data_IF_534027324171
#
_entry.id   IF_534027324171
#
_cell.length_a   1.000
_cell.length_b   1.000
_cell.length_c   1.000
_cell.angle_alpha   90.00
_cell.angle_beta   90.00
_cell.angle_gamma   90.00
#
_symmetry.space_group_name_H-M   'P 1'
#
loop_
_entity.id
_entity.type
_entity.pdbx_description
1 polymer ?
#
# COMPACT_ATOMS: atom_id res chain seq x y z
N UNK A 1 -9.37 27.65 10.76
CA UNK A 1 -9.50 27.86 12.73
C UNK A 1 -8.46 29.42 12.82
N UNK A 2 -9.26 29.94 13.56
CA UNK A 2 -8.67 31.68 13.91
C UNK A 2 -7.33 31.56 14.84
N UNK A 3 -6.53 32.43 15.03
CA UNK A 3 -5.39 32.86 15.32
C UNK A 3 -5.64 32.42 17.03
N UNK A 4 -6.52 32.93 17.63
CA UNK A 4 -7.45 32.27 19.16
C UNK A 4 -7.18 31.15 19.51
N UNK A 5 -8.06 30.43 18.51
CA UNK A 5 -8.49 29.13 18.44
C UNK A 5 -7.26 28.26 18.43
N UNK A 6 -6.51 29.00 17.60
CA UNK A 6 -4.66 28.21 17.49
C UNK A 6 -4.20 28.14 18.57
N UNK A 7 -3.79 29.63 19.35
CA UNK A 7 -3.19 29.56 20.70
C UNK A 7 -3.89 28.96 22.12
N UNK A 8 -5.34 29.35 21.91
CA UNK A 8 -5.33 28.15 23.01
C UNK A 8 -5.73 26.86 22.62
N UNK A 9 -5.58 26.02 21.80
CA UNK A 9 -5.03 24.98 20.88
C UNK A 9 -3.95 24.38 21.60
N UNK A 10 -2.54 25.16 21.30
CA UNK A 10 -1.84 24.99 21.25
C UNK A 10 -1.45 24.69 23.04
N UNK A 11 -1.74 25.80 24.18
CA UNK A 11 -2.12 26.29 25.19
C UNK A 11 -2.33 24.78 26.26
N UNK A 12 -3.45 24.24 25.29
CA UNK A 12 -3.78 23.29 26.14
C UNK A 12 -2.82 21.88 26.10
N UNK A 13 -1.93 21.66 24.78
CA UNK A 13 -1.11 20.50 23.90
C UNK A 13 0.46 21.13 24.89
N UNK A 14 0.86 22.36 24.99
CA UNK A 14 1.89 22.54 25.75
C UNK A 14 2.01 22.65 27.62
N UNK A 15 0.68 22.66 27.67
CA UNK A 15 0.40 22.61 29.17
C UNK A 15 0.04 21.19 29.66
N UNK A 16 -0.07 20.25 28.73
CA UNK A 16 0.26 18.55 28.46
C UNK A 16 1.59 18.08 29.09
N UNK A 17 2.71 19.31 28.01
CA UNK A 17 4.06 18.80 28.29
C UNK A 17 4.54 19.22 29.51
N UNK A 18 4.60 20.88 30.06
CA UNK A 18 4.66 21.41 31.02
C UNK A 18 4.73 20.33 32.01
N UNK A 19 3.17 19.78 32.31
CA UNK A 19 3.05 18.72 33.25
C UNK A 19 3.52 17.35 33.48
N UNK A 20 3.86 17.01 32.08
CA UNK A 20 4.70 15.32 32.41
C UNK A 20 6.24 15.89 32.44
N UNK A 21 6.84 17.15 32.34
CA UNK A 21 8.39 17.53 32.47
C UNK A 21 8.22 18.30 34.05
N UNK A 22 7.39 17.99 35.00
CA UNK A 22 7.22 19.23 36.12
C UNK A 22 8.83 18.78 36.86
N UNK A 23 9.08 17.42 36.88
CA UNK A 23 10.15 17.07 37.61
C UNK A 23 11.26 17.35 37.14
N UNK A 24 11.47 17.90 35.54
CA UNK A 24 12.61 17.97 35.38
C UNK A 24 12.41 19.76 34.59
N UNK A 25 11.31 20.13 35.25
CA UNK A 25 11.29 21.58 34.29
C UNK A 25 12.43 22.63 34.14
N UNK A 26 13.02 22.77 35.25
CA UNK A 26 14.18 23.84 34.75
C UNK A 26 15.43 23.06 33.78
N UNK A 27 15.41 22.21 33.42
CA UNK A 27 16.13 21.51 32.77
C UNK A 27 15.38 21.90 31.08
N UNK A 28 14.06 20.73 31.27
CA UNK A 28 13.27 21.56 29.74
C UNK A 28 13.30 22.88 29.52
N UNK A 29 13.09 24.24 30.10
CA UNK A 29 13.36 25.26 30.06
C UNK A 29 14.74 25.58 29.05
N UNK A 30 15.93 25.22 30.11
CA UNK A 30 16.97 25.50 29.58
C UNK A 30 17.11 24.78 27.87
N UNK A 31 16.75 23.47 27.66
CA UNK A 31 16.74 22.99 26.49
C UNK A 31 15.85 23.45 25.33
N UNK A 32 14.91 23.90 25.74
CA UNK A 32 13.61 24.94 24.99
C UNK A 32 13.95 26.36 24.48
N UNK A 33 14.62 26.81 25.51
CA UNK A 33 15.23 28.01 25.63
C UNK A 33 14.14 28.69 26.01
N UNK A 34 13.12 28.59 26.57
CA UNK A 34 12.12 29.00 27.11
C UNK A 34 12.80 29.63 28.20
N UNK A 35 12.57 31.07 28.54
CA UNK A 35 12.44 31.43 29.99
C UNK A 35 11.19 31.92 31.04
N UNK A 36 10.91 31.89 32.04
CA UNK A 36 10.05 31.65 33.03
C UNK A 36 8.79 32.78 32.95
N UNK A 37 9.23 33.92 32.26
CA UNK A 37 8.52 34.72 31.36
C UNK A 37 7.52 34.44 30.48
N UNK A 38 8.33 34.31 29.51
CA UNK A 38 7.74 33.50 28.16
C UNK A 38 7.04 32.09 28.56
N UNK A 39 7.50 31.48 29.57
CA UNK A 39 6.48 30.26 30.17
C UNK A 39 4.97 30.47 30.62
N UNK A 40 4.91 31.68 31.00
CA UNK A 40 3.51 32.54 31.81
C UNK A 40 2.82 32.89 30.58
N UNK A 41 3.55 33.33 29.47
CA UNK A 41 2.71 34.10 29.00
C UNK A 41 2.13 33.21 27.45
N UNK A 42 2.62 32.13 27.62
CA UNK A 42 2.09 30.50 26.59
C UNK A 42 1.25 30.05 27.58
N UNK A 43 1.43 29.64 28.72
CA UNK A 43 0.19 29.35 29.58
C UNK A 43 -0.99 29.92 29.71
N UNK A 44 -0.91 31.58 29.64
CA UNK A 44 -2.05 32.89 29.92
C UNK A 44 -2.92 33.00 29.07
N UNK A 45 -4.31 32.48 29.75
CA UNK A 45 -5.47 32.79 28.31
C UNK A 45 -5.80 33.84 28.20
N UNK A 46 -4.70 35.19 28.51
CA UNK A 46 -5.30 36.16 28.08
C UNK A 46 -4.55 36.55 26.96
N UNK A 47 -3.59 35.97 27.04
CA UNK A 47 -2.45 36.04 25.80
C UNK A 47 -2.57 35.10 24.30
N UNK A 48 -2.78 35.93 23.15
CA UNK A 48 -2.91 34.89 21.59
C UNK A 48 -1.24 34.94 21.47
N UNK A 49 -0.30 34.63 21.92
CA UNK A 49 0.97 34.33 21.55
C UNK A 49 1.25 33.19 21.44
N UNK A 50 2.14 32.35 20.32
CA UNK A 50 2.28 31.43 19.84
C UNK A 50 3.77 31.66 19.76
N UNK A 51 4.42 30.28 20.35
CA UNK A 51 6.31 30.87 19.88
C UNK A 51 6.42 30.64 18.72
N UNK A 52 7.78 31.39 18.36
CA UNK A 52 8.36 31.48 17.14
C UNK A 52 8.65 29.90 16.32
N UNK A 53 8.91 29.84 15.50
CA UNK A 53 9.07 28.73 14.32
C UNK A 53 10.24 27.66 15.17
N UNK A 54 11.64 28.92 15.92
CA UNK A 54 12.62 28.01 16.18
C UNK A 54 12.78 27.44 17.62
N UNK A 55 11.42 28.20 18.59
CA UNK A 55 11.04 27.35 19.73
C UNK A 55 10.26 26.30 19.62
N UNK A 56 9.33 25.97 19.11
CA UNK A 56 8.40 25.27 18.72
C UNK A 56 9.38 23.75 18.13
N UNK A 57 10.06 24.00 17.00
CA UNK A 57 11.47 23.15 16.78
C UNK A 57 11.42 22.44 18.02
N UNK A 58 12.44 23.62 18.99
CA UNK A 58 12.92 22.92 20.03
C UNK A 58 12.29 22.04 21.19
N UNK A 59 10.63 22.49 21.52
CA UNK A 59 10.37 21.94 22.48
C UNK A 59 9.87 20.83 21.83
N UNK A 60 9.36 20.48 19.97
CA UNK A 60 9.21 19.59 19.77
C UNK A 60 10.46 18.40 20.02
N UNK A 61 11.34 18.52 19.55
CA UNK A 61 12.61 18.15 19.64
C UNK A 61 12.87 17.66 21.14
N UNK A 62 12.60 17.80 22.21
CA UNK A 62 12.75 17.93 22.99
C UNK A 62 11.95 17.24 23.99
N UNK A 63 10.56 17.42 23.89
CA UNK A 63 9.72 16.51 24.24
C UNK A 63 9.54 15.44 23.14
N UNK A 64 10.19 14.83 22.32
CA UNK A 64 10.11 13.63 21.52
C UNK A 64 8.58 14.03 20.58
N UNK A 65 7.89 15.08 20.76
CA UNK A 65 6.29 15.54 19.95
C UNK A 65 6.17 16.35 18.55
N UNK A 66 5.50 16.11 17.77
CA UNK A 66 5.41 16.48 16.26
C UNK A 66 5.09 18.05 17.05
N UNK A 67 5.65 19.01 15.80
CA UNK A 67 4.79 20.24 15.35
C UNK A 67 3.50 20.50 14.96
N UNK A 68 3.28 19.43 14.14
CA UNK A 68 2.14 19.54 14.22
C UNK A 68 0.98 19.09 15.27
N UNK A 69 1.38 17.92 15.88
CA UNK A 69 0.56 18.10 17.24
C UNK A 69 0.58 19.11 18.47
N UNK A 70 1.56 19.88 18.30
CA UNK A 70 1.31 20.97 19.01
C UNK A 70 0.70 22.24 18.20
N UNK A 71 0.21 22.30 17.02
CA UNK A 71 -0.19 23.33 16.23
C UNK A 71 -1.77 22.33 16.15
N UNK A 72 -2.46 21.60 16.58
CA UNK A 72 -3.28 20.62 16.44
C UNK A 72 -3.80 20.40 14.96
N UNK A 73 -2.72 20.39 14.03
CA UNK A 73 -3.34 19.38 13.03
C UNK A 73 -2.86 18.24 12.62
N UNK A 74 -2.09 17.59 13.99
CA UNK A 74 -2.68 16.08 14.45
C UNK A 74 -3.01 15.81 15.88
N UNK A 75 -3.19 14.40 16.00
CA UNK A 75 -3.87 14.29 17.10
C UNK A 75 -3.38 13.12 17.79
N UNK A 76 -1.93 13.09 17.63
CA UNK A 76 -1.23 11.97 18.46
C UNK A 76 0.10 13.05 18.72
N UNK A 77 0.48 12.67 19.80
CA UNK A 77 1.44 13.16 20.05
C UNK A 77 3.18 13.31 19.85
N UNK A 78 3.34 11.75 19.62
CA UNK A 78 4.36 11.47 19.02
C UNK A 78 4.85 11.36 17.54
N UNK A 79 3.68 12.38 17.13
CA UNK A 79 3.89 13.16 15.44
C UNK A 79 3.81 11.83 15.02
N UNK A 80 3.55 11.75 13.33
CA UNK A 80 3.47 10.48 12.94
C UNK A 80 5.23 10.27 13.05
N UNK A 81 5.31 9.29 14.16
CA UNK A 81 5.90 8.66 14.46
C UNK A 81 7.14 8.21 13.15
N UNK A 82 8.22 8.90 13.26
CA UNK A 82 9.34 9.37 11.95
C UNK A 82 8.40 9.26 10.91
N UNK A 83 8.12 9.90 10.36
CA UNK A 83 7.40 9.86 9.13
C UNK A 83 8.39 9.30 7.81
N UNK A 84 7.76 8.08 7.88
CA UNK A 84 8.23 7.13 6.77
C UNK A 84 7.50 8.07 5.71
N UNK A 85 8.29 8.32 4.58
CA UNK A 85 7.38 9.77 4.52
C UNK A 85 6.30 8.54 3.56
N UNK A 86 5.17 9.52 3.05
CA UNK A 86 3.81 9.04 2.75
C UNK A 86 4.14 8.03 1.45
N UNK A 87 5.50 7.98 0.68
CA UNK A 87 5.73 7.08 -0.11
C UNK A 87 7.67 6.97 0.13
N UNK A 88 7.76 5.86 0.01
CA UNK A 88 9.16 5.07 0.38
C UNK A 88 9.35 4.33 -0.49
N UNK A 89 10.50 3.62 -0.69
CA UNK A 89 11.03 2.77 -1.60
C UNK A 89 11.47 1.29 -0.06
N UNK A 90 10.86 0.75 -0.51
CA UNK A 90 11.38 -0.86 0.23
C UNK A 90 12.08 -2.16 -0.76
N UNK A 91 13.31 -2.40 -0.45
CA UNK A 91 13.44 -3.55 -1.45
C UNK A 91 12.99 -4.93 -1.53
N UNK A 92 12.62 -5.80 -2.24
CA UNK A 92 12.03 -7.25 -2.31
C UNK A 92 12.23 -7.55 -1.11
N UNK A 93 13.69 -7.75 -0.75
CA UNK A 93 14.49 -8.37 0.38
C UNK A 93 14.48 -7.34 1.66
N UNK A 94 13.71 -7.35 2.55
CA UNK A 94 13.70 -6.26 3.21
C UNK A 94 14.97 -6.60 4.45
N UNK A 95 15.64 -4.87 4.70
CA UNK A 95 16.81 -5.23 5.45
C UNK A 95 16.52 -5.73 6.51
N UNK A 96 15.96 -6.91 6.92
CA UNK A 96 15.85 -7.87 7.71
C UNK A 96 15.55 -9.71 7.20
N UNK A 97 15.86 -9.50 6.02
CA UNK A 97 15.82 -10.65 5.16
C UNK A 97 14.31 -11.22 5.26
N UNK A 98 13.36 -10.78 5.54
CA UNK A 98 11.71 -10.75 4.83
C UNK A 98 11.18 -10.00 3.76
N UNK A 99 10.13 -10.27 3.24
CA UNK A 99 9.91 -9.70 2.14
C UNK A 99 8.76 -8.66 2.67
N UNK A 100 8.91 -7.11 2.23
CA UNK A 100 8.03 -6.81 3.09
C UNK A 100 6.44 -6.85 2.41
N UNK A 101 6.31 -7.41 1.89
CA UNK A 101 4.76 -7.97 0.91
C UNK A 101 4.11 -8.97 1.87
N UNK A 102 4.92 -9.82 2.61
CA UNK A 102 4.46 -11.06 3.61
C UNK A 102 3.96 -10.26 4.52
N UNK A 103 4.27 -9.29 5.24
CA UNK A 103 3.98 -7.98 6.79
C UNK A 103 2.86 -7.31 5.68
N UNK A 104 2.81 -6.74 4.64
CA UNK A 104 1.61 -6.21 4.00
C UNK A 104 0.38 -7.08 3.75
N UNK A 105 0.40 -8.36 3.60
CA UNK A 105 -0.46 -9.01 3.62
C UNK A 105 -1.29 -9.35 4.63
N UNK A 106 -0.02 -9.81 5.92
CA UNK A 106 -0.40 -9.86 7.28
C UNK A 106 -1.13 -8.77 7.68
N UNK A 107 -1.13 -7.26 7.70
CA UNK A 107 -1.32 -5.92 8.15
C UNK A 107 -3.11 -5.87 7.41
N UNK A 108 -2.89 -6.43 6.34
CA UNK A 108 -4.29 -6.32 5.45
C UNK A 108 -5.36 -7.35 5.80
N UNK A 109 -5.11 -8.51 6.64
CA UNK A 109 -5.71 -9.42 6.68
C UNK A 109 -7.95 -8.74 7.31
N UNK A 110 -8.80 -9.45 6.70
CA UNK A 110 -9.88 -8.90 6.65
C UNK A 110 -10.40 -7.51 6.05
N UNK A 111 -9.36 -6.97 5.29
CA UNK A 111 -9.39 -6.05 4.23
C UNK A 111 -9.16 -6.68 2.57
N UNK A 112 -10.00 -5.77 1.73
CA UNK A 112 -10.26 -6.40 0.47
C UNK A 112 -8.88 -5.90 -0.08
N UNK A 113 -8.31 -6.77 -1.16
CA UNK A 113 -6.93 -6.57 -1.59
C UNK A 113 -7.61 -6.37 -3.08
N UNK A 114 -6.96 -5.33 -3.60
CA UNK A 114 -7.40 -5.16 -5.42
C UNK A 114 -5.39 -5.02 -5.81
N UNK A 115 -5.63 -5.87 -7.08
CA UNK A 115 -4.51 -5.92 -7.31
C UNK A 115 -4.18 -5.85 -9.15
N UNK A 116 -3.76 -5.45 -9.65
CA UNK A 116 -2.99 -5.27 -11.01
C UNK A 116 -1.66 -6.11 -11.38
N UNK A 117 -1.39 -7.19 -11.50
CA UNK A 117 -0.37 -7.94 -11.63
C UNK A 117 0.34 -7.49 -12.90
N UNK A 118 1.64 -7.84 -12.90
CA UNK A 118 2.67 -7.39 -13.85
C UNK A 118 2.26 -7.83 -14.91
N UNK A 119 2.08 -9.68 -14.82
CA UNK A 119 1.82 -10.60 -15.61
C UNK A 119 0.43 -11.28 -15.51
N UNK A 120 0.61 -12.93 -15.04
CA UNK A 120 0.14 -13.52 -14.45
C UNK A 120 -0.30 -13.40 -13.12
N UNK A 121 -1.13 -13.02 -12.16
CA UNK A 121 -1.26 -13.34 -10.94
C UNK A 121 -0.70 -14.17 -10.57
N UNK A 122 -0.26 -14.02 -9.16
CA UNK A 122 0.63 -15.20 -8.74
C UNK A 122 0.18 -16.30 -8.11
N UNK A 123 -0.70 -15.90 -7.22
CA UNK A 123 -2.17 -16.68 -6.47
C UNK A 123 -2.92 -17.24 -7.41
N UNK A 124 -2.77 -17.46 -8.59
CA UNK A 124 -3.61 -18.55 -9.98
C UNK A 124 -2.39 -18.85 -10.89
N UNK A 125 -1.09 -18.48 -10.46
CA UNK A 125 -0.09 -19.26 -11.24
C UNK A 125 0.33 -20.49 -10.63
N UNK A 126 0.60 -21.67 -11.66
CA UNK A 126 1.26 -22.67 -11.40
C UNK A 126 3.40 -22.54 -11.37
N UNK A 127 3.62 -23.31 -10.44
CA UNK A 127 4.70 -23.40 -10.12
C UNK A 127 6.02 -23.64 -11.59
N UNK A 128 5.51 -24.44 -12.41
CA UNK A 128 5.69 -24.97 -13.77
C UNK A 128 6.10 -24.31 -14.82
N UNK A 129 5.19 -22.94 -14.94
CA UNK A 129 4.93 -21.72 -15.70
C UNK A 129 5.59 -20.70 -15.28
N UNK A 130 6.09 -20.65 -14.02
CA UNK A 130 6.73 -19.67 -13.78
C UNK A 130 8.66 -19.99 -13.62
N UNK A 131 8.96 -20.82 -14.16
CA UNK A 131 10.54 -20.84 -14.45
C UNK A 131 11.18 -19.71 -15.45
N UNK A 132 10.25 -19.59 -16.57
CA UNK A 132 10.25 -18.76 -17.66
C UNK A 132 9.75 -17.39 -16.99
N UNK A 133 8.85 -17.07 -16.43
CA UNK A 133 8.43 -16.24 -16.16
C UNK A 133 9.46 -15.83 -14.66
N UNK A 134 9.85 -16.71 -14.01
CA UNK A 134 10.92 -16.28 -13.08
C UNK A 134 12.54 -15.97 -13.86
N UNK A 135 12.94 -16.60 -14.80
CA UNK A 135 14.19 -15.42 -15.11
C UNK A 135 14.11 -15.00 -16.01
N UNK A 136 12.86 -14.36 -16.22
CA UNK A 136 12.25 -12.94 -17.04
C UNK A 136 11.88 -11.99 -15.89
N UNK A 137 11.35 -12.50 -14.48
CA UNK A 137 10.89 -11.73 -13.39
C UNK A 137 12.76 -12.13 -12.47
N UNK A 138 13.41 -12.62 -12.13
CA UNK A 138 14.48 -12.67 -11.33
C UNK A 138 15.64 -11.65 -12.36
N UNK A 139 15.41 -11.55 -13.62
CA UNK A 139 16.21 -10.26 -14.25
C UNK A 139 15.33 -9.29 -14.63
N UNK A 140 13.87 -9.32 -13.61
CA UNK A 140 13.15 -8.26 -13.34
C UNK A 140 12.94 -8.15 -11.80
N UNK A 141 13.06 -8.86 -10.94
CA UNK A 141 13.30 -9.16 -9.91
C UNK A 141 12.01 -9.28 -9.19
N UNK A 142 11.57 -10.69 -9.11
CA UNK A 142 10.06 -10.69 -8.91
C UNK A 142 9.95 -12.16 -8.06
N UNK A 143 10.38 -12.17 -6.41
CA UNK A 143 10.26 -13.10 -5.70
C UNK A 143 8.62 -12.88 -4.74
N UNK A 144 7.77 -12.65 -5.21
CA UNK A 144 5.92 -13.08 -4.97
C UNK A 144 5.58 -13.98 -4.77
N UNK A 145 6.53 -15.16 -5.17
CA UNK A 145 5.89 -16.43 -5.24
C UNK A 145 5.27 -17.28 -4.07
N UNK A 146 5.94 -16.96 -3.11
CA UNK A 146 5.74 -17.28 -1.79
C UNK A 146 4.54 -17.05 -0.52
N UNK A 147 4.08 -15.98 -1.13
CA UNK A 147 3.24 -14.83 0.00
C UNK A 147 1.80 -15.36 0.20
N UNK A 148 1.08 -16.02 -0.89
CA UNK A 148 -0.27 -16.26 -0.96
C UNK A 148 -0.32 -17.88 -1.60
N UNK A 149 1.06 -18.53 -1.28
CA UNK A 149 0.91 -19.98 -1.21
C UNK A 149 0.71 -20.81 -0.50
N UNK A 150 0.02 -19.89 0.94
CA UNK A 150 -0.39 -20.48 2.42
C UNK A 150 -1.57 -19.82 2.52
N UNK A 151 -1.93 -18.90 1.46
CA UNK A 151 -3.03 -17.82 2.59
C UNK A 151 -4.38 -18.61 2.02
N UNK A 152 -5.13 -19.09 2.76
CA UNK A 152 -6.60 -19.41 2.80
C UNK A 152 -7.37 -18.41 1.67
N UNK A 153 -7.56 -18.72 0.67
CA UNK A 153 -8.27 -18.09 -0.20
C UNK A 153 -10.31 -17.66 0.55
N UNK A 154 -10.43 -18.34 1.15
CA UNK A 154 -11.82 -18.61 1.54
C UNK A 154 -12.29 -17.55 2.19
N UNK A 155 -10.88 -16.87 3.20
CA UNK A 155 -11.06 -15.60 4.55
C UNK A 155 -10.76 -14.78 3.68
N UNK A 156 -10.36 -14.18 2.56
CA UNK A 156 -10.27 -12.95 1.57
C UNK A 156 -11.11 -12.37 0.65
N UNK A 157 -10.73 -11.39 1.31
CA UNK A 157 -11.57 -10.43 -0.45
C UNK A 157 -10.50 -9.96 -1.23
N UNK A 158 -10.15 -10.91 -2.53
CA UNK A 158 -9.64 -10.51 -3.64
C UNK A 158 -10.11 -10.03 -4.99
N UNK A 159 -9.68 -9.06 -5.04
CA UNK A 159 -10.26 -8.23 -6.38
C UNK A 159 -9.07 -8.61 -7.58
N UNK A 160 -8.91 -8.55 -8.63
CA UNK A 160 -7.53 -8.87 -9.84
C UNK A 160 -8.26 -7.76 -11.04
N UNK A 161 -7.36 -7.21 -12.02
CA UNK A 161 -7.89 -6.53 -12.61
C UNK A 161 -6.57 -6.65 -13.68
N UNK A 162 -6.77 -7.43 -14.92
CA UNK A 162 -5.50 -7.71 -15.76
C UNK A 162 -5.83 -7.35 -17.04
N UNK A 163 -4.92 -7.24 -17.99
CA UNK A 163 -5.49 -6.69 -19.58
C UNK A 163 -5.79 -8.59 -20.23
N UNK A 164 -6.99 -8.45 -21.07
CA UNK A 164 -6.84 -9.59 -21.71
C UNK A 164 -6.16 -9.84 -22.43
N UNK A 165 -5.23 -9.80 -23.20
CA UNK A 165 -4.17 -9.66 -24.06
C UNK A 165 -3.14 -10.49 -23.44
N UNK A 166 -2.56 -10.60 -21.86
CA UNK A 166 -1.70 -11.15 -21.16
C UNK A 166 -2.40 -12.29 -21.38
N UNK A 167 -3.87 -12.76 -21.26
CA UNK A 167 -4.10 -14.35 -21.43
C UNK A 167 -4.36 -14.67 -22.79
N UNK A 168 -4.07 -14.01 -23.95
CA UNK A 168 -4.59 -14.20 -25.44
C UNK A 168 -3.15 -14.38 -25.62
N UNK A 169 -2.34 -13.99 -25.04
CA UNK A 169 -0.49 -14.07 -25.49
C UNK A 169 -0.09 -15.50 -24.74
N UNK A 170 -0.99 -16.11 -23.36
CA UNK A 170 -0.53 -17.42 -23.01
C UNK A 170 -1.07 -18.00 -24.06
N UNK A 171 -2.29 -18.06 -24.08
CA UNK A 171 -3.20 -19.08 -25.32
C UNK A 171 -2.29 -19.16 -26.24
N UNK A 172 -1.92 -18.20 -27.05
CA UNK A 172 -1.03 -18.23 -28.25
C UNK A 172 0.31 -19.01 -28.60
N UNK A 173 1.09 -18.85 -27.22
CA UNK A 173 2.36 -19.15 -27.11
C UNK A 173 2.85 -17.52 -27.85
N UNK A 174 2.52 -16.46 -27.59
CA UNK A 174 3.20 -15.66 -27.81
C UNK A 174 4.36 -14.57 -26.76
N UNK A 175 4.97 -13.26 -26.81
CA UNK A 175 5.42 -12.57 -26.04
C UNK A 175 6.23 -13.50 -24.98
N UNK A 176 6.30 -13.20 -23.57
CA UNK A 176 6.60 -13.91 -22.56
C UNK A 176 6.12 -15.20 -22.53
N UNK A 177 5.26 -16.28 -23.34
CA UNK A 177 5.33 -17.86 -23.10
C UNK A 177 5.56 -18.26 -24.58
N UNK A 178 6.57 -17.33 -25.16
CA UNK A 178 7.44 -18.12 -26.73
C UNK A 178 7.51 -19.60 -26.35
N UNK A 179 8.76 -19.25 -25.50
CA UNK A 179 8.89 -20.68 -24.78
C UNK A 179 8.35 -21.58 -24.02
N UNK A 180 7.15 -21.69 -23.70
CA UNK A 180 6.66 -22.34 -22.88
C UNK A 180 5.77 -23.47 -23.58
N UNK A 181 5.92 -24.73 -23.10
CA UNK A 181 5.39 -25.64 -23.72
C UNK A 181 3.93 -25.55 -23.72
N UNK A 182 3.13 -25.73 -24.70
CA UNK A 182 1.91 -25.59 -25.29
C UNK A 182 1.00 -26.77 -23.67
N UNK A 183 1.24 -27.63 -23.19
CA UNK A 183 0.59 -28.63 -22.38
C UNK A 183 0.65 -27.82 -21.22
N UNK A 184 1.78 -27.15 -20.92
CA UNK A 184 1.89 -26.26 -19.44
C UNK A 184 1.09 -25.61 -19.90
N UNK A 185 0.87 -24.30 -20.61
CA UNK A 185 -0.03 -22.94 -21.11
C UNK A 185 -1.50 -23.52 -21.09
N UNK A 186 -1.90 -24.92 -21.23
CA UNK A 186 -3.27 -25.28 -21.14
C UNK A 186 -3.44 -25.55 -20.26
N UNK A 187 -2.47 -26.33 -19.10
CA UNK A 187 -3.14 -26.49 -17.58
C UNK A 187 -2.83 -25.24 -17.17
N UNK A 188 -2.34 -24.35 -16.82
CA UNK A 188 -2.31 -22.99 -16.45
C UNK A 188 -3.59 -22.11 -16.32
N UNK A 189 -3.99 -21.82 -18.30
CA UNK A 189 -5.54 -21.72 -18.28
C UNK A 189 -6.41 -22.40 -17.18
N UNK A 190 -6.91 -23.72 -17.33
CA UNK A 190 -7.58 -24.39 -16.90
C UNK A 190 -7.31 -24.45 -15.45
N UNK A 191 -6.27 -24.41 -14.63
CA UNK A 191 -6.38 -24.09 -13.40
C UNK A 191 -6.93 -22.37 -13.01
N UNK A 192 -6.16 -21.81 -13.89
CA UNK A 192 -7.31 -20.28 -13.45
C UNK A 192 -8.93 -20.43 -13.62
N UNK A 193 -9.01 -21.14 -14.75
CA UNK A 193 -10.53 -21.64 -14.48
C UNK A 193 -10.91 -22.17 -13.61
N UNK A 194 -10.73 -23.28 -12.89
CA UNK A 194 -11.04 -23.91 -11.66
C UNK A 194 -11.04 -23.18 -10.57
N UNK A 195 -10.26 -22.65 -10.54
CA UNK A 195 -10.06 -21.39 -9.16
C UNK A 195 -11.03 -20.55 -9.35
N UNK A 196 -10.98 -19.39 -10.65
CA UNK A 196 -12.05 -18.39 -10.45
C UNK A 196 -13.27 -18.66 -10.39
N UNK A 197 -13.71 -20.23 -10.63
CA UNK A 197 -15.16 -20.56 -10.24
C UNK A 197 -15.30 -21.07 -8.84
N UNK A 198 -14.60 -21.71 -8.48
CA UNK A 198 -14.14 -22.49 -7.02
C UNK A 198 -14.36 -21.79 -6.27
N UNK A 199 -13.59 -20.02 -6.36
CA UNK A 199 -13.09 -19.19 -5.45
C UNK A 199 -14.03 -18.43 -5.12
N UNK A 200 -15.07 -18.07 -6.34
CA UNK A 200 -16.31 -17.35 -6.37
C UNK A 200 -17.39 -17.10 -5.27
N UNK A 201 -17.47 -15.99 -4.84
CA UNK A 201 -17.03 -14.64 -4.84
C UNK A 201 -15.89 -14.28 -3.94
N UNK A 202 -15.54 -14.68 -3.04
CA UNK A 202 -14.13 -14.59 -2.66
C UNK A 202 -12.88 -13.95 -3.94
N UNK A 203 -12.56 -14.48 -4.60
CA UNK A 203 -11.94 -14.47 -5.68
C UNK A 203 -12.13 -14.06 -6.56
N UNK A 204 -12.04 -12.59 -7.15
CA UNK A 204 -12.62 -11.78 -8.52
C UNK A 204 -11.55 -11.62 -9.81
N UNK A 205 -12.24 -12.03 -10.93
CA UNK A 205 -11.03 -12.05 -11.68
C UNK A 205 -11.66 -10.82 -13.09
N UNK A 206 -10.86 -9.66 -13.50
CA UNK A 206 -11.98 -8.86 -14.39
C UNK A 206 -11.19 -8.25 -15.65
N UNK A 207 -11.15 -8.71 -16.63
CA UNK A 207 -10.29 -8.44 -17.62
C UNK A 207 -10.68 -7.40 -18.52
N UNK A 208 -9.61 -6.35 -18.79
CA UNK A 208 -10.05 -5.25 -19.46
C UNK A 208 -8.78 -4.87 -20.62
N UNK A 209 -9.76 -3.94 -21.50
CA UNK A 209 -8.66 -4.24 -22.79
C UNK A 209 -7.58 -3.49 -22.75
N UNK A 210 -6.15 -4.03 -22.75
CA UNK A 210 -4.88 -3.22 -22.69
C UNK A 210 -4.81 -2.34 -23.47
N UNK A 211 -5.41 -2.69 -24.82
CA UNK A 211 -5.21 -1.49 -25.97
C UNK A 211 -5.75 -0.21 -25.51
N UNK A 212 -6.92 0.00 -24.79
CA UNK A 212 -7.88 1.23 -25.04
C UNK A 212 -7.54 1.71 -22.99
N UNK A 213 -6.93 0.65 -22.51
CA UNK A 213 -6.41 1.33 -20.98
C UNK A 213 -5.74 0.87 -20.58
N UNK A 214 -4.68 1.82 -20.14
CA UNK A 214 -2.91 1.27 -19.61
C UNK A 214 -3.60 1.60 -18.20
N UNK A 215 -2.55 1.06 -17.40
CA UNK A 215 -2.26 0.60 -15.47
C UNK A 215 -0.77 0.28 -16.16
N UNK A 216 -0.03 0.93 -14.73
CA UNK A 216 1.12 0.11 -14.51
C UNK A 216 0.87 -1.24 -13.30
N UNK A 217 1.41 -2.24 -12.79
CA UNK A 217 1.22 -3.23 -11.59
C UNK A 217 1.54 -2.26 -10.23
N UNK A 218 -0.26 -2.40 -9.52
CA UNK A 218 0.00 -2.34 -8.53
C UNK A 218 -1.03 -3.18 -7.63
N UNK A 219 -1.02 -2.48 -6.18
CA UNK A 219 -1.77 -3.35 -4.97
C UNK A 219 -2.19 -2.34 -3.96
N UNK A 220 -3.32 -2.61 -3.63
CA UNK A 220 -3.89 -1.70 -2.84
C UNK A 220 -4.44 -2.83 -1.19
N UNK A 221 -3.96 -2.50 0.26
CA UNK A 221 -3.97 -3.66 0.52
C UNK A 221 -4.76 -2.91 2.34
N UNK A 222 -6.12 -3.05 1.77
CA UNK A 222 -7.25 -1.88 2.02
C UNK A 222 -7.59 -1.15 1.93
N UNK A 223 -7.23 0.05 3.07
CA UNK A 223 -7.12 1.61 3.60
C UNK A 223 -5.36 1.46 4.19
N UNK A 224 -4.80 0.71 4.10
CA UNK A 224 -3.43 1.22 4.94
C UNK A 224 -2.41 1.09 3.84
N UNK A 225 -2.34 0.72 3.05
CA UNK A 225 -1.24 0.74 2.27
C UNK A 225 -1.63 0.74 0.59
N UNK A 226 -1.08 1.31 -0.61
CA UNK A 226 -0.65 1.02 -1.75
C UNK A 226 0.69 1.03 -2.36
N UNK A 227 1.01 -0.11 -3.21
CA UNK A 227 2.29 -0.69 -3.42
C UNK A 227 2.07 -0.19 -5.13
N UNK A 228 3.15 -0.16 -5.83
CA UNK A 228 3.72 0.36 -6.94
C UNK A 228 5.02 -1.00 -7.29
N UNK A 229 5.02 -1.84 -7.87
CA UNK A 229 5.87 -2.59 -8.34
C UNK A 229 6.95 -2.33 -9.02
N UNK A 230 7.87 -2.31 -8.97
CA UNK A 230 9.15 -1.56 -9.93
C UNK A 230 10.34 -2.50 -10.36
N UNK A 231 10.30 -3.71 -10.23
CA UNK A 231 10.67 -4.92 -10.69
C UNK A 231 11.49 -5.21 -9.47
N UNK A 232 12.61 -4.73 -9.04
CA UNK A 232 13.43 -5.17 -7.78
C UNK A 232 12.53 -4.34 -6.27
N UNK A 233 11.93 -3.68 -6.15
CA UNK A 233 11.76 -2.97 -5.16
C UNK A 233 10.09 -2.61 -5.49
N UNK A 234 9.29 -2.06 -4.12
CA UNK A 234 8.36 -1.45 -3.93
C UNK A 234 8.38 0.12 -3.92
N UNK A 235 7.18 0.82 -4.54
CA UNK A 235 7.28 2.22 -4.10
C UNK A 235 5.90 1.93 -3.18
N UNK A 236 6.40 1.92 -2.17
CA UNK A 236 4.70 2.20 -1.17
C UNK A 236 3.94 3.21 -0.34
N UNK A 237 3.03 3.65 -0.97
CA UNK A 237 2.37 4.98 -0.24
C UNK A 237 1.24 4.68 0.55
N UNK A 238 1.36 5.41 1.45
CA UNK A 238 0.81 5.25 3.11
C UNK A 238 -0.28 6.41 3.08
N UNK A 239 -0.08 7.49 2.47
CA UNK A 239 -1.29 8.34 2.94
C UNK A 239 -2.96 7.84 1.84
N UNK A 240 -3.83 8.69 3.31
CA UNK A 240 -4.84 8.30 2.46
C UNK A 240 -5.60 8.74 1.26
N UNK A 241 -4.86 9.85 0.87
CA UNK A 241 -5.59 10.45 -0.69
C UNK A 241 -4.84 9.58 -1.68
N UNK A 242 -3.22 9.03 -1.63
CA UNK A 242 -2.88 8.30 -2.41
C UNK A 242 -3.51 6.86 -2.29
N UNK A 243 -3.66 6.15 -1.52
CA UNK A 243 -4.75 4.99 -1.34
C UNK A 243 -6.19 5.01 -2.20
N UNK A 244 -6.84 6.10 -1.99
CA UNK A 244 -8.13 6.56 -2.52
C UNK A 244 -7.55 6.29 -4.34
N UNK A 245 -6.60 7.50 -4.18
CA UNK A 245 -6.31 7.46 -6.03
C UNK A 245 -6.29 6.11 -6.24
N UNK A 246 -5.20 5.35 -5.88
CA UNK A 246 -5.22 3.74 -6.48
C UNK A 246 -6.29 2.65 -6.33
N UNK A 247 -7.50 2.99 -5.23
CA UNK A 247 -8.46 2.82 -5.01
C UNK A 247 -9.87 2.88 -6.64
N UNK A 248 -9.76 4.23 -6.71
CA UNK A 248 -10.54 4.62 -7.42
C UNK A 248 -9.96 4.23 -9.03
N UNK A 249 -8.92 4.27 -9.06
CA UNK A 249 -7.65 3.84 -10.51
C UNK A 249 -8.49 2.56 -10.84
N UNK A 250 -8.09 1.51 -9.63
CA UNK A 250 -8.86 0.42 -9.61
C UNK A 250 -10.05 -0.23 -10.46
N UNK A 251 -10.99 0.86 -9.24
CA UNK A 251 -12.58 0.66 -9.96
C UNK A 251 -12.94 1.42 -10.80
N UNK A 252 -12.11 1.65 -11.90
CA UNK A 252 -11.99 2.64 -13.32
C UNK A 252 -11.36 1.40 -14.03
N UNK A 253 -10.30 0.21 -13.66
CA UNK A 253 -10.54 -0.68 -14.36
C UNK A 253 -11.36 -1.80 -14.28
N UNK A 254 -11.92 -2.09 -13.66
CA UNK A 254 -12.94 -2.94 -13.47
C UNK A 254 -14.21 -2.51 -13.97
N UNK A 255 -14.85 -1.21 -14.25
CA UNK A 255 -15.83 -0.57 -14.76
C UNK A 255 -15.18 -0.54 -16.23
N UNK A 256 -14.28 -0.71 -16.60
CA UNK A 256 -13.92 -0.68 -18.47
C UNK A 256 -13.61 -2.40 -18.49
N UNK A 257 -13.58 -3.38 -17.97
CA UNK A 257 -13.61 -4.58 -17.87
C UNK A 257 -14.06 -5.14 -19.43
N UNK A 258 -14.27 -5.52 -20.08
CA UNK A 258 -14.69 -6.07 -21.20
C UNK A 258 -15.28 -7.89 -20.77
N UNK A 259 -14.24 -8.33 -19.61
CA UNK A 259 -15.13 -9.88 -19.22
C UNK A 259 -15.05 -9.39 -17.61
N UNK A 260 -16.20 -9.50 -17.22
CA UNK A 260 -16.15 -9.66 -15.43
C UNK A 260 -15.81 -10.64 -14.92
N UNK A 261 -16.06 -10.84 -13.60
CA UNK A 261 -15.66 -12.21 -13.16
C UNK A 261 -16.64 -13.28 -12.93
N UNK A 262 -17.48 -13.08 -13.30
CA UNK A 262 -19.30 -13.78 -13.09
C UNK A 262 -18.68 -14.34 -14.82
N UNK A 263 -18.31 -14.26 -15.50
CA UNK A 263 -17.99 -14.51 -16.87
C UNK A 263 -16.50 -15.30 -17.32
N UNK A 264 -15.79 -14.46 -16.36
CA UNK A 264 -14.20 -14.56 -16.63
C UNK A 264 -13.46 -16.42 -16.99
N UNK A 265 -14.37 -17.50 -16.08
CA UNK A 265 -14.03 -18.88 -16.34
C UNK A 265 -14.40 -19.21 -17.52
N UNK A 266 -15.62 -18.86 -18.21
CA UNK A 266 -15.97 -19.19 -20.15
C UNK A 266 -14.95 -19.37 -20.35
N UNK A 267 -14.28 -17.52 -20.18
CA UNK A 267 -12.93 -17.01 -21.19
C UNK A 267 -11.54 -17.92 -21.22
N UNK A 268 -11.30 -18.02 -20.13
CA UNK A 268 -10.52 -19.20 -19.98
C UNK A 268 -10.57 -20.77 -20.05
N UNK A 269 -11.48 -21.01 -20.00
CA UNK A 269 -11.94 -22.48 -20.69
C UNK A 269 -11.98 -21.92 -22.24
N UNK A 270 -12.14 -21.48 -23.10
CA UNK A 270 -12.39 -21.13 -24.58
C UNK A 270 -10.83 -20.74 -24.48
N UNK A 271 -10.23 -20.18 -23.96
CA UNK A 271 -8.53 -19.99 -24.21
C UNK A 271 -7.53 -20.81 -23.80
N UNK A 272 -8.11 -22.12 -23.25
CA UNK A 272 -7.60 -23.28 -23.03
C UNK A 272 -7.74 -24.29 -24.38
N UNK A 273 -9.06 -24.04 -24.91
CA UNK A 273 -9.01 -25.02 -26.23
C UNK A 273 -8.95 -24.62 -27.31
N UNK A 274 -8.39 -23.30 -27.56
CA UNK A 274 -7.64 -22.64 -28.67
C UNK A 274 -6.20 -22.56 -28.28
N UNK A 275 -5.87 -22.82 -27.70
CA UNK A 275 -4.59 -22.46 -27.26
C UNK A 275 -3.66 -23.35 -28.76
N UNK A 276 -2.89 -22.61 -29.33
CA UNK A 276 -2.28 -23.27 -30.06
C UNK A 276 -0.36 -23.79 -30.29
#
# INVERSE_FOLDING_TARGET
MDKRDLSAAFRDRFRQLVEAEKENLTRFLSDTGIDRSALSQFLDQKHDRLPRAETLRRIAETSGVSIDWLLCLENAPEGRSETKPSSHLESETGSDGKAPLDQWHLEAEGHKLRYVPSTLPDMLSLSDVTPEERDASDARGGGVENVLKGVDLDDRDIEIAMPLQTLQDLSAGSGLWRDTPKDIRIRQLRHMTELCAAKYPALRLHLYDGSKVFSAPFTVFGRMRAAIYLGDSYLSLTSSDQIKFFTKRFDHLVRQSVIGSDAVHETLDALAISAR
#
